data_IF_992591620714
#
_entry.id   IF_992591620714
#
_cell.length_a   1.000
_cell.length_b   1.000
_cell.length_c   1.000
_cell.angle_alpha   90.00
_cell.angle_beta   90.00
_cell.angle_gamma   90.00
#
_symmetry.space_group_name_H-M   'P 1'
#
loop_
_entity.id
_entity.type
_entity.pdbx_description
1 polymer ?
#
# COMPACT_ATOMS: atom_id res chain seq x y z
N UNK A 1 8.23 0.55 -21.82
CA UNK A 1 7.96 1.54 -22.28
C UNK A 1 6.22 1.73 -22.80
N UNK A 2 5.36 0.20 -23.41
CA UNK A 2 4.16 0.36 -23.85
C UNK A 2 3.53 0.50 -22.54
N UNK A 3 3.58 -0.21 -21.26
CA UNK A 3 2.42 -0.07 -19.81
C UNK A 3 2.48 1.59 -19.71
N UNK A 4 3.50 2.53 -19.53
CA UNK A 4 3.37 3.92 -19.74
C UNK A 4 1.94 4.54 -20.81
N UNK A 5 2.37 4.21 -21.65
CA UNK A 5 1.52 4.75 -22.76
C UNK A 5 -0.35 3.93 -22.67
N UNK A 6 -0.27 2.70 -21.96
CA UNK A 6 -1.28 2.11 -21.97
C UNK A 6 -2.29 2.21 -20.75
N UNK A 7 -1.42 2.83 -20.07
CA UNK A 7 -2.21 3.67 -18.79
C UNK A 7 -2.69 5.14 -19.04
N UNK A 8 -1.40 5.85 -19.68
CA UNK A 8 -2.01 7.16 -20.34
C UNK A 8 -3.18 7.39 -21.35
N UNK A 9 -3.16 6.20 -22.52
CA UNK A 9 -4.05 6.37 -23.22
C UNK A 9 -5.68 5.79 -22.65
N UNK A 10 -5.61 5.04 -21.70
CA UNK A 10 -6.66 4.97 -20.79
C UNK A 10 -6.94 6.11 -20.06
N UNK A 11 -5.76 7.03 -19.37
CA UNK A 11 -6.57 7.92 -18.63
C UNK A 11 -6.80 9.47 -19.82
N UNK A 12 -6.50 9.56 -20.96
CA UNK A 12 -7.10 10.22 -22.04
C UNK A 12 -8.31 9.73 -22.56
N UNK A 13 -8.55 8.37 -22.93
CA UNK A 13 -9.79 8.25 -23.28
C UNK A 13 -11.13 8.36 -22.41
N UNK A 14 -10.85 8.19 -21.40
CA UNK A 14 -11.45 8.45 -20.33
C UNK A 14 -11.64 9.74 -19.44
N UNK A 15 -10.60 10.46 -19.80
CA UNK A 15 -10.48 11.61 -19.31
C UNK A 15 -10.46 11.77 -17.77
N UNK A 16 -9.61 10.66 -17.40
CA UNK A 16 -9.68 10.70 -15.65
C UNK A 16 -8.63 11.61 -14.95
N UNK A 17 -7.62 11.91 -16.12
CA UNK A 17 -6.43 12.92 -15.03
C UNK A 17 -7.60 14.30 -14.05
N UNK A 18 -8.58 14.93 -14.57
CA UNK A 18 -9.04 16.12 -13.54
C UNK A 18 -9.77 15.29 -12.70
N UNK A 19 -10.50 14.25 -13.15
CA UNK A 19 -11.41 13.63 -12.20
C UNK A 19 -10.83 12.92 -10.82
N UNK A 20 -9.57 12.15 -11.11
CA UNK A 20 -8.67 11.97 -10.19
C UNK A 20 -8.23 12.20 -8.62
N UNK A 21 -7.66 13.76 -9.22
CA UNK A 21 -7.12 14.40 -8.32
C UNK A 21 -8.20 14.88 -7.22
N UNK A 22 -9.48 14.74 -6.97
CA UNK A 22 -10.08 14.85 -5.62
C UNK A 22 -9.55 14.65 -4.72
N UNK A 23 -8.73 13.16 -4.44
CA UNK A 23 -7.99 12.79 -2.96
C UNK A 23 -7.35 14.16 -2.29
N UNK A 24 -6.27 14.72 -3.23
CA UNK A 24 -5.10 15.57 -3.01
C UNK A 24 -5.69 16.73 -1.92
N UNK A 25 -7.28 17.40 -2.25
CA UNK A 25 -7.49 18.23 -1.76
C UNK A 25 -7.46 18.12 -0.22
N UNK A 26 -7.88 16.78 0.69
CA UNK A 26 -7.44 16.54 1.77
C UNK A 26 -6.41 16.29 2.24
N UNK A 27 -5.53 15.59 1.55
CA UNK A 27 -3.95 15.68 1.69
C UNK A 27 -2.94 16.93 2.40
N UNK A 28 -3.70 17.51 1.25
CA UNK A 28 -2.41 18.85 1.28
C UNK A 28 -2.60 19.42 2.80
N UNK A 29 -3.64 19.91 3.46
CA UNK A 29 -4.28 20.52 4.73
C UNK A 29 -2.51 19.33 5.56
N UNK A 30 -3.04 18.44 5.35
CA UNK A 30 -2.48 17.23 6.48
C UNK A 30 -0.94 17.25 6.01
N UNK A 31 -0.37 17.64 5.18
CA UNK A 31 0.99 17.59 4.65
C UNK A 31 1.61 19.10 4.85
N UNK A 32 0.88 19.90 5.22
CA UNK A 32 1.17 21.45 5.45
C UNK A 32 1.08 21.56 7.12
N UNK A 33 0.13 21.07 7.96
CA UNK A 33 -0.03 21.17 9.00
C UNK A 33 1.66 20.31 9.77
N UNK A 34 1.92 19.06 9.14
CA UNK A 34 2.95 18.30 9.55
C UNK A 34 2.32 17.05 10.30
N UNK A 35 0.92 17.08 10.46
CA UNK A 35 -0.28 16.06 10.97
C UNK A 35 0.11 14.73 10.22
N UNK A 36 0.38 13.91 11.01
CA UNK A 36 0.18 12.37 10.71
C UNK A 36 -0.52 11.69 9.72
N UNK A 37 -0.67 11.67 8.57
CA UNK A 37 -1.72 11.01 8.10
C UNK A 37 -2.50 9.87 9.04
N UNK A 38 -3.77 10.38 8.90
CA UNK A 38 -5.21 9.28 9.47
C UNK A 38 -4.53 7.96 9.45
N UNK A 39 -4.12 6.76 9.68
CA UNK A 39 -4.13 5.79 9.62
C UNK A 39 -4.65 4.93 10.34
N UNK A 40 -5.34 3.95 10.08
CA UNK A 40 -6.22 3.32 10.85
C UNK A 40 -5.82 2.43 11.61
N UNK A 41 -5.87 2.73 12.82
CA UNK A 41 -5.03 2.13 14.50
C UNK A 41 -5.95 0.67 14.99
N UNK A 42 -6.69 0.00 14.18
CA UNK A 42 -6.96 -1.16 14.37
C UNK A 42 -7.02 -1.86 14.91
N UNK A 43 -7.35 -2.05 16.51
CA UNK A 43 -6.82 -3.22 17.47
C UNK A 43 -7.10 -4.61 17.14
N UNK A 44 -8.24 -4.63 16.38
CA UNK A 44 -9.89 -6.03 16.19
C UNK A 44 -8.84 -6.56 14.82
N UNK A 45 -8.86 -5.88 13.75
CA UNK A 45 -8.69 -6.17 12.28
C UNK A 45 -6.89 -6.34 12.18
N UNK A 46 -6.90 -7.66 11.57
CA UNK A 46 -5.65 -7.95 11.17
C UNK A 46 -4.95 -7.37 10.03
N UNK A 47 -3.50 -6.50 10.42
CA UNK A 47 -2.98 -5.50 9.18
C UNK A 47 -1.75 -6.39 8.26
N UNK A 48 -1.63 -6.42 7.22
CA UNK A 48 -0.19 -6.60 6.97
C UNK A 48 0.38 -5.85 6.53
N UNK A 49 1.77 -5.73 6.36
CA UNK A 49 2.96 -4.81 5.54
C UNK A 49 3.78 -5.02 4.55
N UNK A 50 3.82 -5.22 3.39
CA UNK A 50 4.84 -5.30 2.53
C UNK A 50 5.96 -3.77 2.18
N UNK A 51 6.99 -4.44 2.29
CA UNK A 51 8.30 -3.18 2.51
C UNK A 51 9.47 -3.26 1.24
N UNK A 52 8.86 -2.69 -0.01
CA UNK A 52 9.70 -2.43 -1.37
C UNK A 52 10.42 -1.29 -1.17
N UNK A 53 12.01 -1.54 -1.64
CA UNK A 53 13.02 -0.60 -1.25
C UNK A 53 13.11 0.64 -1.97
N UNK A 54 12.13 0.84 -3.14
CA UNK A 54 11.94 1.77 -3.99
C UNK A 54 10.65 2.56 -3.58
N UNK A 55 9.84 2.41 -2.45
CA UNK A 55 8.68 3.10 -2.38
C UNK A 55 8.85 4.56 -1.86
N UNK A 56 8.03 5.61 -2.27
CA UNK A 56 7.83 7.02 -2.23
C UNK A 56 7.90 6.80 -0.08
N UNK A 57 7.12 6.10 0.88
CA UNK A 57 7.35 6.52 1.86
C UNK A 57 7.48 5.25 2.71
N UNK A 58 8.52 4.50 3.19
CA UNK A 58 8.90 3.44 3.33
C UNK A 58 8.76 3.41 4.98
N UNK A 59 8.29 2.47 5.22
CA UNK A 59 7.96 2.22 6.95
C UNK A 59 9.44 1.07 7.61
N UNK A 60 10.08 1.51 8.17
CA UNK A 60 10.60 0.18 8.93
C UNK A 60 9.76 -0.39 9.69
N UNK A 61 10.24 -1.40 9.84
CA UNK A 61 9.43 -3.06 10.68
C UNK A 61 9.19 -1.90 12.32
N UNK A 62 10.31 -1.73 13.01
CA UNK A 62 9.70 -0.51 13.84
C UNK A 62 8.51 0.04 14.35
N UNK A 63 8.90 0.67 13.45
CA UNK A 63 7.57 2.02 13.30
C UNK A 63 6.32 1.15 12.71
N UNK A 64 6.45 0.28 12.16
CA UNK A 64 4.91 -0.38 11.63
C UNK A 64 4.42 -0.87 12.70
N UNK A 65 5.30 -2.08 14.04
CA UNK A 65 4.56 -2.05 14.75
C UNK A 65 4.08 -1.41 16.18
N UNK A 66 4.98 0.05 15.85
CA UNK A 66 4.15 1.41 16.81
C UNK A 66 3.12 2.06 16.57
N UNK A 67 2.68 1.95 14.96
CA UNK A 67 1.71 2.45 13.96
C UNK A 67 0.67 1.89 14.29
N UNK A 68 0.49 0.28 13.81
CA UNK A 68 0.09 -0.82 13.69
C UNK A 68 -0.51 -1.68 14.75
N UNK A 69 -1.04 -1.79 15.73
CA UNK A 69 -1.30 -2.58 17.13
C UNK A 69 -1.64 -4.04 16.37
N UNK A 70 -2.44 -4.02 15.83
CA UNK A 70 -2.41 -5.70 14.88
C UNK A 70 -1.83 -5.99 13.79
N UNK A 71 -0.74 -5.75 13.78
CA UNK A 71 -0.09 -6.21 12.71
C UNK A 71 0.90 -7.98 12.72
N UNK A 72 0.06 -8.39 11.82
CA UNK A 72 0.43 -9.61 11.42
C UNK A 72 1.28 -10.68 11.40
N UNK A 73 1.46 -9.65 9.68
CA UNK A 73 2.60 -9.89 8.59
C UNK A 73 3.60 -8.77 8.29
N UNK A 74 4.50 -8.61 8.40
CA UNK A 74 5.37 -8.06 7.95
C UNK A 74 6.41 -8.51 7.00
N UNK A 75 6.70 -8.00 5.87
CA UNK A 75 7.80 -8.59 4.70
C UNK A 75 8.52 -7.48 4.65
N UNK A 76 9.59 -7.70 3.86
CA UNK A 76 10.69 -7.06 3.51
C UNK A 76 11.32 -7.76 2.07
N UNK A 77 11.57 -6.82 1.41
CA UNK A 77 11.70 -7.53 -0.16
C UNK A 77 13.24 -6.56 -0.48
N UNK A 78 14.30 -7.40 -1.44
CA UNK A 78 14.70 -6.28 -1.98
C UNK A 78 14.83 -5.80 -3.34
N UNK A 79 14.23 -5.96 -4.32
CA UNK A 79 13.31 -5.74 -5.36
C UNK A 79 11.86 -4.68 -5.56
N UNK A 80 11.62 -4.03 -6.01
CA UNK A 80 10.53 -3.43 -6.22
C UNK A 80 10.63 -2.14 -5.48
N UNK A 81 9.73 -1.53 -5.95
CA UNK A 81 9.44 0.19 -5.60
C UNK A 81 7.26 0.50 -5.40
N UNK A 82 7.03 1.43 -5.72
CA UNK A 82 5.65 1.52 -5.93
C UNK A 82 4.39 1.07 -6.37
N UNK A 83 4.98 0.67 -7.83
CA UNK A 83 4.07 -0.36 -8.11
C UNK A 83 4.47 -1.50 -8.40
N UNK A 84 4.76 -1.98 -6.79
CA UNK A 84 4.91 -3.10 -6.57
C UNK A 84 3.94 -4.28 -7.38
N UNK A 85 3.08 -4.42 -7.21
CA UNK A 85 1.92 -5.39 -8.21
C UNK A 85 2.72 -5.71 -9.85
N UNK A 86 2.51 -4.32 -10.39
CA UNK A 86 3.27 -4.32 -11.48
C UNK A 86 4.97 -4.12 -11.56
N UNK A 87 5.56 -4.22 -10.81
CA UNK A 87 7.06 -4.38 -11.37
C UNK A 87 7.40 -5.73 -10.71
N UNK A 88 6.59 -6.46 -9.72
CA UNK A 88 6.94 -7.48 -8.95
C UNK A 88 5.80 -8.63 -9.05
N UNK A 89 5.45 -9.04 -10.14
CA UNK A 89 3.64 -9.56 -9.37
C UNK A 89 4.19 -10.79 -8.90
N UNK A 90 5.06 -11.35 -8.63
CA UNK A 90 5.23 -13.11 -8.72
C UNK A 90 4.98 -12.37 -6.78
N UNK A 91 6.16 -11.80 -6.45
CA UNK A 91 6.39 -11.39 -5.28
C UNK A 91 5.51 -10.86 -4.36
N UNK A 92 4.50 -10.07 -4.86
CA UNK A 92 3.39 -9.26 -4.40
C UNK A 92 1.99 -10.37 -4.01
N UNK A 93 2.23 -11.36 -5.26
CA UNK A 93 0.98 -12.65 -5.00
C UNK A 93 1.46 -13.62 -3.72
N UNK A 94 2.49 -13.65 -4.05
CA UNK A 94 2.71 -14.61 -2.87
C UNK A 94 3.01 -14.10 -1.37
N UNK A 95 3.18 -12.27 -1.09
CA UNK A 95 2.79 -12.11 0.04
C UNK A 95 1.38 -12.21 0.62
N UNK A 96 0.40 -11.80 -0.66
CA UNK A 96 -1.25 -11.85 -0.24
C UNK A 96 -1.73 -12.60 -0.04
N UNK A 97 -0.99 -14.14 -0.64
CA UNK A 97 -1.49 -15.27 -0.10
C UNK A 97 -0.85 -15.80 0.83
N UNK A 98 0.11 -15.44 1.65
CA UNK A 98 0.67 -15.64 3.42
C UNK A 98 -0.08 -14.83 4.30
N UNK A 99 -0.28 -13.50 3.42
CA UNK A 99 -1.14 -13.00 4.74
C UNK A 99 -2.53 -13.33 4.43
N UNK A 100 -3.25 -13.59 3.43
CA UNK A 100 -4.63 -14.33 3.56
C UNK A 100 -4.74 -15.76 4.89
N UNK A 101 -3.78 -16.23 4.32
CA UNK A 101 -3.54 -17.63 4.97
C UNK A 101 -3.07 -18.01 6.75
N UNK A 102 -2.06 -16.82 6.73
CA UNK A 102 -1.75 -16.40 8.10
C UNK A 102 -3.49 -15.58 8.92
N UNK A 103 -4.54 -14.73 7.91
CA UNK A 103 -5.69 -14.44 8.67
C UNK A 103 -6.31 -15.33 9.07
N UNK A 104 -6.59 -16.61 7.58
CA UNK A 104 -7.62 -18.09 7.94
C UNK A 104 -6.95 -18.60 9.46
N UNK A 105 -5.60 -18.89 9.60
CA UNK A 105 -5.33 -19.44 10.24
C UNK A 105 -5.48 -18.99 12.13
N UNK A 106 -5.91 -17.62 11.89
CA UNK A 106 -6.03 -17.07 13.02
C UNK A 106 -8.11 -16.77 13.58
N UNK A 107 -8.42 -18.16 12.58
CA UNK A 107 -9.96 -17.67 12.62
C UNK A 107 -11.05 -16.68 12.29
N UNK A 108 -10.16 -15.75 11.79
CA UNK A 108 -10.82 -14.66 11.68
C UNK A 108 -11.29 -14.87 9.83
N UNK A 109 -12.49 -14.86 9.98
CA UNK A 109 -13.27 -14.71 8.78
C UNK A 109 -13.78 -13.36 7.77
N UNK A 110 -12.98 -13.30 6.47
CA UNK A 110 -13.64 -12.41 5.84
C UNK A 110 -14.39 -12.49 5.12
#
# INVERSE_FOLDING_TARGET
MQTILELTTLYWLTETFPRSLYPYRHLAPVLASGDSLSISKSTIKPFGYAAYPFECVLMPKTWAHQVYPNLIHYSRHDKGGHFAALEQPEIFLDDVLRFVELVRSRGIFV
#
